data_IF_494673497594
#
_entry.id   IF_494673497594
#
_cell.length_a   1.000
_cell.length_b   1.000
_cell.length_c   1.000
_cell.angle_alpha   90.00
_cell.angle_beta   90.00
_cell.angle_gamma   90.00
#
_symmetry.space_group_name_H-M   'P 1'
#
loop_
_entity.id
_entity.type
_entity.pdbx_description
1 polymer ?
#
# COMPACT_ATOMS: atom_id res chain seq x y z
N UNK A 1 -55.29 28.86 64.13
CA UNK A 1 -56.35 28.30 62.90
C UNK A 1 -56.53 27.32 62.42
N UNK A 2 -56.99 25.87 63.47
CA UNK A 2 -57.37 24.91 62.93
C UNK A 2 -58.83 24.52 63.25
N UNK A 3 -59.46 25.35 62.38
CA UNK A 3 -61.18 24.84 62.43
C UNK A 3 -62.06 25.17 61.37
N UNK A 4 -61.43 24.69 60.10
CA UNK A 4 -61.91 24.50 58.71
C UNK A 4 -62.00 23.00 57.94
N UNK A 5 -61.52 22.06 58.21
CA UNK A 5 -61.29 20.91 57.34
C UNK A 5 -62.38 19.88 57.25
N UNK A 6 -63.52 20.01 58.05
CA UNK A 6 -64.25 19.16 58.64
C UNK A 6 -65.53 18.89 58.18
N UNK A 7 -66.05 19.58 57.04
CA UNK A 7 -67.50 19.93 56.33
C UNK A 7 -66.99 19.12 54.79
N UNK A 8 -65.84 19.60 54.54
CA UNK A 8 -65.06 19.11 52.94
C UNK A 8 -64.90 17.52 52.67
N UNK A 9 -65.06 16.71 53.55
CA UNK A 9 -64.68 15.24 53.56
C UNK A 9 -65.60 14.18 52.90
N UNK A 10 -67.11 14.46 52.87
CA UNK A 10 -67.85 13.76 52.22
C UNK A 10 -67.99 13.86 50.83
N UNK A 11 -68.46 14.67 50.34
CA UNK A 11 -68.31 15.34 49.05
C UNK A 11 -67.07 14.69 48.10
N UNK A 12 -66.02 14.77 48.59
CA UNK A 12 -64.75 14.33 48.43
C UNK A 12 -64.35 12.66 48.16
N UNK A 13 -65.01 12.31 49.18
CA UNK A 13 -65.13 10.77 49.71
C UNK A 13 -66.10 10.39 48.46
N UNK A 14 -67.42 11.00 48.15
CA UNK A 14 -68.33 10.29 46.97
C UNK A 14 -67.74 10.60 45.64
N UNK A 15 -66.66 11.62 45.26
CA UNK A 15 -65.86 11.81 44.06
C UNK A 15 -64.83 10.99 43.82
N UNK A 16 -64.11 10.53 45.13
CA UNK A 16 -63.43 9.25 45.15
C UNK A 16 -64.20 7.74 44.76
N UNK A 17 -65.47 7.65 45.48
CA UNK A 17 -66.15 6.94 45.45
C UNK A 17 -66.44 6.29 43.83
N UNK A 18 -66.97 7.53 43.27
CA UNK A 18 -67.48 7.55 41.66
C UNK A 18 -66.25 7.00 40.92
N UNK A 19 -65.17 7.50 41.44
CA UNK A 19 -63.46 7.23 40.52
C UNK A 19 -63.38 6.06 40.69
N UNK A 20 -63.23 5.45 41.67
CA UNK A 20 -63.12 3.76 41.97
C UNK A 20 -63.59 3.22 41.27
N UNK A 21 -65.28 3.17 41.31
CA UNK A 21 -66.38 2.76 40.71
C UNK A 21 -66.01 2.87 38.86
N UNK A 22 -65.33 3.33 38.43
CA UNK A 22 -65.15 4.03 36.96
C UNK A 22 -64.06 3.39 36.59
N UNK A 23 -62.71 3.32 37.42
CA UNK A 23 -61.98 2.74 37.36
C UNK A 23 -62.10 1.18 37.61
N UNK A 24 -62.51 0.33 38.16
CA UNK A 24 -62.80 -1.04 38.58
C UNK A 24 -64.10 -1.64 37.42
N UNK A 25 -64.29 -0.71 36.15
CA UNK A 25 -64.70 -1.32 35.44
C UNK A 25 -63.55 -1.77 33.98
N UNK A 26 -62.53 -2.06 34.32
CA UNK A 26 -61.60 -2.38 33.68
C UNK A 26 -60.66 -3.07 33.95
N UNK A 27 -60.54 -3.79 34.93
CA UNK A 27 -60.09 -4.50 35.98
C UNK A 27 -59.87 -5.97 35.92
N UNK A 28 -60.01 -7.17 35.81
CA UNK A 28 -60.56 -8.29 36.24
C UNK A 28 -60.28 -9.56 36.96
N UNK A 29 -59.23 -8.96 37.50
CA UNK A 29 -58.43 -9.94 38.58
C UNK A 29 -58.08 -9.64 40.17
N UNK A 30 -58.79 -8.29 40.65
CA UNK A 30 -58.87 -7.85 42.34
C UNK A 30 -60.17 -8.01 43.17
N UNK A 31 -60.84 -8.99 42.71
CA UNK A 31 -62.58 -9.14 42.84
C UNK A 31 -62.69 -9.41 44.20
N UNK A 32 -61.84 -9.66 44.71
CA UNK A 32 -62.32 -10.53 46.15
C UNK A 32 -62.02 -9.80 47.16
N UNK A 33 -60.83 -8.83 47.27
CA UNK A 33 -60.16 -8.35 48.44
C UNK A 33 -61.40 -7.15 48.85
N UNK A 34 -61.09 -6.46 48.14
CA UNK A 34 -62.31 -4.93 48.02
C UNK A 34 -64.14 -5.47 48.09
N UNK A 35 -64.04 -6.50 47.66
CA UNK A 35 -65.28 -7.31 47.91
C UNK A 35 -65.99 -7.19 49.68
N UNK A 36 -65.00 -7.63 49.87
CA UNK A 36 -65.64 -7.46 51.69
C UNK A 36 -65.68 -6.48 52.11
N UNK A 37 -64.56 -5.16 52.22
CA UNK A 37 -64.44 -4.17 52.59
C UNK A 37 -65.59 -3.14 51.80
N UNK A 38 -66.19 -2.97 50.96
CA UNK A 38 -67.28 -2.07 50.15
C UNK A 38 -68.42 -2.67 51.03
N UNK A 39 -68.98 -4.32 51.41
CA UNK A 39 -69.38 -4.33 51.87
C UNK A 39 -69.84 -4.20 53.39
N UNK A 40 -68.74 -4.15 54.23
CA UNK A 40 -68.63 -3.12 55.73
C UNK A 40 -69.03 -1.72 55.24
N UNK A 41 -68.61 -1.09 54.39
CA UNK A 41 -68.73 0.20 54.41
C UNK A 41 -70.08 0.58 54.25
N UNK A 42 -70.38 -0.17 52.79
CA UNK A 42 -72.13 -0.06 52.05
C UNK A 42 -73.41 -0.61 53.55
N UNK A 43 -72.97 -1.43 54.45
CA UNK A 43 -73.66 -1.22 55.52
C UNK A 43 -73.88 -0.70 56.30
N UNK A 44 -72.81 0.59 56.35
CA UNK A 44 -72.26 1.64 57.69
C UNK A 44 -73.21 2.99 56.94
N UNK A 45 -72.99 2.85 55.42
CA UNK A 45 -73.81 4.11 54.99
C UNK A 45 -75.23 3.97 54.80
N UNK A 46 -76.20 2.54 54.51
CA UNK A 46 -77.09 2.21 54.96
C UNK A 46 -77.68 2.74 56.47
N UNK A 47 -76.97 2.36 57.02
CA UNK A 47 -77.83 2.77 58.89
C UNK A 47 -77.64 4.05 59.05
N UNK A 48 -76.86 4.88 58.83
CA UNK A 48 -76.75 6.25 59.11
C UNK A 48 -78.24 6.88 58.44
N UNK A 49 -78.38 6.61 56.82
CA UNK A 49 -78.96 7.26 55.99
C UNK A 49 -80.75 6.69 56.35
N UNK A 50 -80.99 5.82 57.31
CA UNK A 50 -82.50 5.12 57.90
C UNK A 50 -82.31 6.15 58.99
N UNK A 51 -81.61 6.68 59.87
CA UNK A 51 -82.13 7.13 61.07
C UNK A 51 -81.83 9.03 60.89
N UNK A 52 -81.90 9.15 59.83
CA UNK A 52 -82.19 10.83 59.41
C UNK A 52 -83.05 10.71 59.02
N UNK A 53 -83.81 10.02 58.00
CA UNK A 53 -85.15 10.19 57.06
C UNK A 53 -86.75 9.79 58.54
N UNK A 54 -85.88 8.96 59.50
CA UNK A 54 -87.07 8.62 60.29
C UNK A 54 -87.28 10.21 61.74
N UNK A 55 -86.49 10.82 61.58
CA UNK A 55 -86.06 12.26 62.74
C UNK A 55 -87.21 13.08 61.93
N UNK A 56 -87.63 13.23 60.35
CA UNK A 56 -88.27 14.42 60.22
C UNK A 56 -89.56 13.85 59.58
N UNK A 57 -89.99 13.26 59.46
CA UNK A 57 -91.27 11.98 59.22
C UNK A 57 -92.52 11.88 60.46
N UNK A 58 -91.30 12.13 61.89
CA UNK A 58 -92.21 11.79 63.63
C UNK A 58 -92.60 13.24 63.79
N UNK A 59 -91.72 14.35 63.35
CA UNK A 59 -92.19 15.84 64.00
C UNK A 59 -93.83 16.05 62.75
N UNK A 60 -94.32 15.57 62.15
CA UNK A 60 -95.67 15.90 61.04
C UNK A 60 -96.49 15.34 61.57
N UNK A 61 -96.41 14.51 62.44
CA UNK A 61 -97.44 13.50 62.85
C UNK A 61 -98.63 13.25 64.50
N UNK A 62 -98.51 14.55 65.10
CA UNK A 62 -98.85 14.71 66.57
C UNK A 62 -99.81 15.50 66.48
N UNK A 63 -101.55 15.51 67.10
CA UNK A 63 -102.25 16.20 66.76
C UNK A 63 -102.28 16.84 68.02
N UNK A 64 -102.96 18.21 67.78
CA UNK A 64 -103.58 19.36 68.54
C UNK A 64 -105.15 19.77 68.68
N UNK A 65 -105.93 19.66 69.46
CA UNK A 65 -107.01 20.59 69.26
C UNK A 65 -107.42 20.96 70.69
N UNK A 66 -109.13 21.94 71.07
CA UNK A 66 -108.76 22.74 70.67
C UNK A 66 -108.81 24.24 72.19
N UNK A 67 -108.85 25.17 71.62
CA UNK A 67 -109.23 26.03 72.70
C UNK A 67 -110.47 27.17 72.46
N UNK A 68 -111.44 27.54 72.79
CA UNK A 68 -113.30 27.97 72.74
C UNK A 68 -112.86 29.84 73.35
N UNK A 69 -114.05 30.45 73.00
CA UNK A 69 -114.40 31.44 73.52
C UNK A 69 -114.82 32.63 72.44
N UNK A 70 -116.12 33.34 72.41
CA UNK A 70 -117.83 33.20 72.79
C UNK A 70 -118.60 33.64 72.34
N UNK A 71 -119.69 33.71 72.09
CA UNK A 71 -120.25 34.44 71.38
C UNK A 71 -120.90 35.43 72.88
N UNK A 72 -122.14 36.52 72.97
CA UNK A 72 -123.34 36.24 71.97
C UNK A 72 -124.31 37.92 71.67
N UNK A 73 -124.80 38.13 70.56
CA UNK A 73 -126.02 37.87 70.68
C UNK A 73 -127.40 39.07 71.86
N UNK A 74 -128.23 39.32 71.78
CA UNK A 74 -129.49 39.18 70.41
C UNK A 74 -130.15 40.78 71.02
N UNK A 75 -131.55 40.70 70.71
CA UNK A 75 -132.88 41.48 70.27
C UNK A 75 -133.21 42.80 69.66
N UNK A 76 -134.19 42.54 68.86
CA UNK A 76 -135.34 42.09 68.39
C UNK A 76 -136.60 43.41 68.75
N UNK A 77 -137.14 43.92 67.80
CA UNK A 77 -138.55 44.49 68.12
C UNK A 77 -138.87 45.45 66.53
N UNK A 78 -140.19 44.56 65.73
CA UNK A 78 -141.22 45.25 65.14
C UNK A 78 -141.00 46.63 64.17
N UNK A 79 -141.11 46.46 63.02
CA UNK A 79 -141.73 47.65 62.03
C UNK A 79 -140.96 47.87 60.42
N UNK A 80 -141.91 47.17 59.88
CA UNK A 80 -141.65 47.54 58.37
C UNK A 80 -141.02 46.62 57.37
N UNK A 81 -141.36 46.09 56.17
CA UNK A 81 -140.74 45.16 55.47
C UNK A 81 -139.78 45.54 54.40
N UNK A 82 -139.45 47.10 54.61
CA UNK A 82 -139.04 47.56 53.43
C UNK A 82 -136.87 47.90 53.72
N UNK A 83 -137.00 48.09 54.90
CA UNK A 83 -135.66 48.46 55.12
C UNK A 83 -134.54 47.19 55.64
N UNK A 84 -134.91 45.63 55.89
CA UNK A 84 -134.52 44.81 56.31
C UNK A 84 -133.73 44.16 55.06
N UNK A 85 -134.47 44.29 53.80
CA UNK A 85 -133.82 43.97 52.59
C UNK A 85 -132.67 44.75 52.17
N UNK A 86 -132.40 45.92 52.16
CA UNK A 86 -131.73 46.99 52.09
C UNK A 86 -130.31 46.90 52.67
N UNK A 87 -130.32 46.40 53.75
CA UNK A 87 -129.39 45.95 55.23
C UNK A 87 -128.65 44.75 54.71
N UNK A 88 -129.62 43.56 54.21
CA UNK A 88 -129.14 42.31 53.84
C UNK A 88 -128.22 42.55 52.60
N UNK A 89 -128.80 43.58 51.63
CA UNK A 89 -128.39 43.46 50.80
C UNK A 89 -126.68 44.15 50.25
N UNK A 90 -126.61 45.40 51.34
CA UNK A 90 -125.71 46.40 51.22
C UNK A 90 -124.59 45.28 51.96
N UNK A 91 -124.73 44.33 52.72
CA UNK A 91 -124.28 43.32 53.85
C UNK A 91 -123.22 42.21 52.56
N UNK A 92 -124.09 41.92 51.82
CA UNK A 92 -123.69 40.92 51.10
C UNK A 92 -122.96 41.89 49.55
N UNK A 93 -123.11 42.90 49.17
CA UNK A 93 -121.93 43.58 48.44
C UNK A 93 -120.98 43.62 49.31
N UNK A 94 -120.70 44.27 50.88
CA UNK A 94 -119.47 44.14 51.60
C UNK A 94 -118.67 42.71 51.67
N UNK A 95 -119.25 41.76 51.85
CA UNK A 95 -118.50 40.16 51.71
C UNK A 95 -118.39 40.56 49.90
N UNK A 96 -119.07 40.36 48.96
CA UNK A 96 -118.15 40.27 47.60
C UNK A 96 -116.99 41.07 47.37
N UNK A 97 -117.22 42.27 47.71
CA UNK A 97 -116.00 43.02 47.80
C UNK A 97 -114.96 42.78 48.36
N UNK A 98 -115.26 41.85 49.78
CA UNK A 98 -113.78 41.75 50.67
C UNK A 98 -113.39 40.51 50.16
N UNK A 99 -114.13 39.51 49.26
CA UNK A 99 -113.89 38.24 48.40
C UNK A 99 -113.13 38.66 47.31
N UNK A 100 -113.11 39.95 46.47
CA UNK A 100 -112.76 40.07 44.99
C UNK A 100 -111.68 41.09 45.71
N UNK A 101 -111.58 41.66 47.06
CA UNK A 101 -110.53 42.14 47.27
C UNK A 101 -109.00 40.86 47.84
N UNK A 102 -109.47 39.95 48.55
CA UNK A 102 -109.23 39.16 48.69
C UNK A 102 -108.74 37.99 47.69
N UNK A 103 -109.69 37.71 46.46
CA UNK A 103 -109.00 37.14 45.31
C UNK A 103 -108.02 38.18 44.24
N UNK A 104 -108.37 39.44 44.19
CA UNK A 104 -106.87 40.05 43.67
C UNK A 104 -105.88 39.95 44.07
N UNK A 105 -105.72 39.99 45.78
CA UNK A 105 -104.47 40.04 46.37
C UNK A 105 -104.25 38.93 46.07
N UNK A 106 -104.75 37.50 46.42
CA UNK A 106 -104.55 36.10 46.08
C UNK A 106 -103.59 36.29 44.36
N UNK A 107 -104.49 36.86 43.40
CA UNK A 107 -103.58 36.78 42.22
C UNK A 107 -102.75 37.59 41.79
N UNK A 108 -102.50 38.63 42.69
CA UNK A 108 -101.39 39.27 42.92
C UNK A 108 -100.07 38.69 43.30
N UNK A 109 -100.48 38.12 44.46
CA UNK A 109 -99.37 37.38 44.78
C UNK A 109 -98.72 36.15 43.88
N UNK A 110 -100.05 35.37 43.51
CA UNK A 110 -100.02 34.38 42.51
C UNK A 110 -98.48 34.64 41.39
N UNK A 111 -99.65 36.10 41.10
CA UNK A 111 -98.22 36.57 39.68
C UNK A 111 -97.07 37.04 40.14
N UNK A 112 -96.71 37.45 41.23
CA UNK A 112 -95.68 37.47 41.92
C UNK A 112 -94.34 36.02 42.20
N UNK A 113 -94.89 35.36 42.53
CA UNK A 113 -94.40 33.93 43.36
C UNK A 113 -94.02 33.39 41.28
N UNK A 114 -95.23 33.62 40.58
CA UNK A 114 -95.18 33.42 38.99
C UNK A 114 -93.62 33.96 38.11
N UNK A 115 -93.72 35.22 38.72
CA UNK A 115 -92.47 35.92 38.03
C UNK A 115 -91.28 35.35 38.80
N UNK A 116 -91.10 35.27 40.18
CA UNK A 116 -90.11 35.05 40.78
C UNK A 116 -89.49 33.74 40.31
N UNK A 117 -90.83 32.53 40.40
CA UNK A 117 -90.37 31.15 39.52
C UNK A 117 -89.96 31.58 38.45
N UNK A 118 -90.17 32.10 37.32
CA UNK A 118 -89.88 32.69 36.27
C UNK A 118 -88.23 32.93 36.04
N UNK A 119 -87.83 34.09 37.34
CA UNK A 119 -86.69 34.31 37.25
C UNK A 119 -85.61 33.62 37.80
N UNK A 120 -86.45 32.46 39.09
CA UNK A 120 -85.21 31.53 39.72
C UNK A 120 -84.99 30.69 38.08
N UNK A 121 -86.15 30.20 37.22
CA UNK A 121 -85.82 28.96 36.32
C UNK A 121 -84.94 30.01 34.99
N UNK A 122 -84.73 31.25 34.53
CA UNK A 122 -83.87 32.19 33.75
C UNK A 122 -81.91 31.86 34.66
N UNK A 123 -82.31 32.15 35.68
CA UNK A 123 -80.76 32.18 37.05
C UNK A 123 -80.42 30.83 36.68
N UNK A 124 -81.37 29.48 36.95
CA UNK A 124 -80.75 28.43 36.73
C UNK A 124 -80.46 27.72 35.72
N UNK A 125 -80.99 28.42 34.38
CA UNK A 125 -80.39 28.26 33.08
C UNK A 125 -79.42 28.53 33.23
N UNK A 126 -78.52 29.97 33.08
CA UNK A 126 -77.63 30.59 33.16
C UNK A 126 -76.41 29.76 34.36
N UNK A 127 -76.90 29.60 35.24
CA UNK A 127 -76.19 28.75 35.60
C UNK A 127 -75.68 27.20 34.89
N UNK A 128 -76.47 26.58 34.77
CA UNK A 128 -76.63 25.43 34.22
C UNK A 128 -75.52 25.43 32.77
N UNK A 129 -75.40 26.98 31.96
CA UNK A 129 -74.84 27.25 30.66
C UNK A 129 -73.17 27.13 31.07
N UNK A 130 -72.92 27.66 32.26
CA UNK A 130 -71.75 27.95 32.86
C UNK A 130 -71.71 26.80 33.21
N UNK A 131 -71.83 26.18 34.01
CA UNK A 131 -71.47 25.10 34.36
C UNK A 131 -71.32 23.72 33.17
N UNK A 132 -71.84 24.13 32.11
CA UNK A 132 -71.57 23.35 30.50
C UNK A 132 -70.26 24.01 30.28
N UNK A 133 -70.11 25.23 29.92
CA UNK A 133 -68.66 26.07 29.74
C UNK A 133 -67.64 25.59 30.25
N UNK A 134 -67.60 25.30 31.50
CA UNK A 134 -66.35 25.58 32.56
C UNK A 134 -66.58 23.77 32.32
N UNK A 135 -67.16 22.77 32.01
CA UNK A 135 -67.06 21.49 31.79
C UNK A 135 -66.22 21.09 30.71
N UNK A 136 -66.85 21.73 29.57
CA UNK A 136 -66.19 21.51 27.94
C UNK A 136 -64.55 22.43 28.38
N UNK A 137 -64.74 23.46 29.19
CA UNK A 137 -63.34 23.88 29.14
C UNK A 137 -62.09 22.95 29.73
N UNK A 138 -62.75 22.24 31.08
CA UNK A 138 -62.30 21.47 31.96
C UNK A 138 -61.69 20.14 30.64
N UNK A 139 -62.90 19.71 30.00
CA UNK A 139 -62.20 18.87 28.27
C UNK A 139 -61.02 19.12 28.24
N UNK A 140 -60.92 20.25 27.55
CA UNK A 140 -60.15 20.55 26.61
C UNK A 140 -58.54 21.13 27.50
N UNK A 141 -59.20 21.23 28.85
CA UNK A 141 -57.80 21.26 29.40
C UNK A 141 -57.19 19.89 29.59
N UNK A 142 -57.83 19.14 29.87
CA UNK A 142 -57.42 17.28 29.70
C UNK A 142 -56.87 16.62 28.69
N UNK A 143 -57.64 17.03 27.86
CA UNK A 143 -56.94 16.71 26.33
C UNK A 143 -55.64 17.23 26.44
N UNK A 144 -55.16 18.65 26.75
CA UNK A 144 -53.80 19.09 26.19
C UNK A 144 -52.98 18.85 27.41
N UNK A 145 -53.26 18.44 28.61
CA UNK A 145 -52.84 17.93 29.41
C UNK A 145 -52.05 16.50 28.74
N UNK A 146 -52.66 15.58 28.32
CA UNK A 146 -53.09 14.30 27.74
C UNK A 146 -51.91 14.23 26.59
N UNK A 147 -51.78 15.31 26.00
CA UNK A 147 -51.30 15.24 24.82
C UNK A 147 -50.01 16.04 24.80
N UNK A 148 -49.75 16.58 25.79
CA UNK A 148 -48.34 17.10 26.86
C UNK A 148 -47.95 16.40 27.12
N UNK A 149 -48.37 15.21 28.45
CA UNK A 149 -48.20 14.23 28.89
C UNK A 149 -46.99 13.05 27.85
N UNK A 150 -47.67 13.06 26.44
CA UNK A 150 -47.46 12.02 25.81
C UNK A 150 -46.38 13.19 24.62
N UNK A 151 -46.21 14.02 24.58
CA UNK A 151 -45.61 14.49 24.19
C UNK A 151 -43.52 14.50 24.90
N UNK A 152 -44.16 14.52 26.30
CA UNK A 152 -43.06 14.92 27.10
C UNK A 152 -42.57 13.29 27.06
N UNK A 153 -43.31 12.42 27.51
CA UNK A 153 -42.86 10.70 27.33
C UNK A 153 -41.79 10.44 26.17
N UNK A 154 -42.69 10.76 24.76
CA UNK A 154 -41.42 10.67 23.80
C UNK A 154 -39.91 11.81 23.84
N UNK A 155 -40.11 12.44 24.62
CA UNK A 155 -38.69 13.21 24.65
C UNK A 155 -38.06 12.96 25.35
N UNK A 156 -38.40 12.10 26.57
CA UNK A 156 -37.79 11.26 27.62
C UNK A 156 -37.37 10.02 27.18
N UNK A 157 -37.69 9.17 26.04
CA UNK A 157 -37.42 8.23 25.16
C UNK A 157 -36.44 8.60 24.45
N UNK A 158 -36.80 9.99 23.48
CA UNK A 158 -36.09 10.15 22.49
C UNK A 158 -34.26 10.84 23.72
N UNK A 159 -34.45 11.25 24.19
CA UNK A 159 -33.12 11.33 25.12
C UNK A 159 -32.25 9.98 25.87
N UNK A 160 -33.33 9.43 26.59
CA UNK A 160 -32.96 8.48 26.84
C UNK A 160 -31.53 7.68 25.68
N UNK A 161 -32.55 7.59 24.50
CA UNK A 161 -32.06 6.87 23.33
C UNK A 161 -30.45 7.56 22.75
N UNK A 162 -30.72 9.28 22.85
CA UNK A 162 -29.23 9.96 22.58
C UNK A 162 -28.30 9.61 23.67
N UNK A 163 -28.23 9.28 25.02
CA UNK A 163 -27.85 9.69 25.85
C UNK A 163 -27.54 7.84 25.95
N UNK A 164 -28.13 6.53 25.88
CA UNK A 164 -27.50 5.65 24.68
C UNK A 164 -26.42 5.60 24.35
N UNK A 165 -26.91 6.57 22.71
CA UNK A 165 -25.75 6.89 21.83
C UNK A 165 -24.39 7.39 22.41
N UNK A 166 -24.88 8.27 22.81
CA UNK A 166 -23.46 9.22 23.68
C UNK A 166 -22.55 8.36 24.47
N UNK A 167 -22.91 6.89 25.34
CA UNK A 167 -22.17 6.05 26.16
C UNK A 167 -21.70 5.43 25.05
N UNK A 168 -22.30 4.42 24.30
CA UNK A 168 -21.41 3.88 23.32
C UNK A 168 -20.59 4.05 22.47
N UNK A 169 -20.52 5.55 21.98
CA UNK A 169 -19.77 6.21 21.33
C UNK A 169 -18.03 6.38 22.45
N UNK A 170 -18.60 7.13 23.85
CA UNK A 170 -17.59 7.00 24.45
C UNK A 170 -16.96 6.16 25.20
N UNK A 171 -17.61 4.86 24.85
CA UNK A 171 -16.77 3.76 25.38
C UNK A 171 -15.91 3.37 24.13
N UNK A 172 -16.37 3.46 22.61
CA UNK A 172 -15.27 3.20 21.46
C UNK A 172 -14.53 4.52 21.02
N UNK A 173 -14.43 5.16 21.60
CA UNK A 173 -13.43 5.81 21.54
C UNK A 173 -12.44 5.33 22.54
N UNK A 174 -12.49 5.50 23.79
CA UNK A 174 -12.09 4.63 24.96
C UNK A 174 -11.23 3.83 24.69
N UNK A 175 -12.12 2.51 23.58
CA UNK A 175 -11.60 1.54 23.40
C UNK A 175 -9.98 1.71 22.11
N UNK A 176 -10.87 2.73 21.21
CA UNK A 176 -9.62 2.85 19.82
C UNK A 176 -8.60 3.87 20.37
N UNK A 177 -9.00 5.17 21.74
CA UNK A 177 -7.48 5.63 22.53
C UNK A 177 -6.91 4.41 22.73
N UNK A 178 -7.00 3.52 23.36
CA UNK A 178 -6.37 2.40 24.69
C UNK A 178 -6.03 1.65 22.99
N UNK A 179 -6.19 1.24 21.88
CA UNK A 179 -5.69 0.00 20.99
C UNK A 179 -4.54 1.31 20.01
N UNK A 180 -4.67 2.51 20.18
CA UNK A 180 -3.86 3.81 19.53
C UNK A 180 -2.64 3.60 20.20
N UNK A 181 -2.60 3.85 22.00
CA UNK A 181 -1.90 3.73 22.36
C UNK A 181 -0.64 2.59 22.75
N UNK A 182 -1.49 1.19 22.89
CA UNK A 182 -0.52 0.16 22.85
C UNK A 182 0.08 0.00 21.23
N UNK A 183 -0.29 0.23 20.39
CA UNK A 183 -0.13 0.33 19.03
C UNK A 183 1.38 1.05 18.55
N UNK A 184 0.80 2.57 19.49
CA UNK A 184 2.02 3.53 19.78
C UNK A 184 3.77 2.95 20.28
N UNK A 185 3.02 1.94 21.13
CA UNK A 185 4.41 1.38 22.24
C UNK A 185 5.28 0.39 21.73
N UNK A 186 3.98 -0.59 20.86
CA UNK A 186 4.56 -1.71 20.05
C UNK A 186 5.37 -1.13 18.94
N UNK A 187 4.60 -0.25 18.28
CA UNK A 187 5.80 0.62 17.02
C UNK A 187 7.18 1.34 17.83
N UNK A 188 7.30 2.01 18.97
CA UNK A 188 8.65 2.15 19.23
C UNK A 188 9.48 1.24 19.95
N UNK A 189 8.65 0.11 20.30
CA UNK A 189 9.46 -1.14 20.69
C UNK A 189 10.62 -1.66 19.19
N UNK A 190 9.52 -1.86 18.42
CA UNK A 190 10.02 -2.13 17.14
C UNK A 190 10.93 -1.57 16.35
N UNK A 191 10.67 0.06 16.50
CA UNK A 191 11.73 0.87 16.44
C UNK A 191 13.16 1.23 17.02
N UNK A 192 13.32 0.71 17.99
CA UNK A 192 14.15 0.08 18.92
C UNK A 192 15.32 -0.53 19.14
N UNK A 193 14.30 -2.16 18.30
CA UNK A 193 14.83 -3.41 18.13
C UNK A 193 15.78 -3.31 16.50
N UNK A 194 15.13 -2.71 15.59
CA UNK A 194 15.50 -2.12 14.31
C UNK A 194 16.70 -1.39 14.44
N UNK A 195 16.71 -0.23 15.26
CA UNK A 195 17.91 0.42 15.60
C UNK A 195 19.22 -0.72 16.14
N UNK A 196 19.08 -1.30 17.17
CA UNK A 196 19.86 -2.52 17.33
C UNK A 196 20.43 -3.24 16.82
N UNK A 197 19.43 -4.12 15.99
CA UNK A 197 19.35 -5.10 14.81
C UNK A 197 20.32 -4.38 13.50
N UNK A 198 20.22 -2.97 13.30
CA UNK A 198 21.12 -2.46 12.34
C UNK A 198 22.47 -1.94 12.66
N UNK A 199 22.74 -1.58 14.08
CA UNK A 199 23.88 -1.65 14.96
C UNK A 199 24.71 -2.93 14.79
N UNK A 200 23.94 -4.00 15.20
CA UNK A 200 24.63 -5.25 15.34
C UNK A 200 24.95 -5.33 13.73
N UNK A 201 24.72 -5.54 12.62
CA UNK A 201 24.68 -5.30 11.22
C UNK A 201 26.10 -4.77 11.21
N UNK A 202 25.77 -3.37 11.70
CA UNK A 202 27.09 -2.71 10.98
C UNK A 202 28.72 -3.35 11.96
N UNK A 203 28.40 -3.92 12.85
CA UNK A 203 29.25 -4.46 13.77
C UNK A 203 29.83 -5.54 12.77
N UNK A 204 28.85 -6.64 13.02
CA UNK A 204 29.31 -7.40 11.91
C UNK A 204 29.96 -7.35 10.76
N UNK A 205 29.32 -6.32 9.95
CA UNK A 205 29.95 -6.27 8.32
C UNK A 205 31.92 -5.75 8.74
N UNK A 206 31.78 -4.43 10.07
CA UNK A 206 33.41 -4.23 10.19
C UNK A 206 33.79 -5.15 10.61
N UNK A 207 33.62 -6.07 11.59
CA UNK A 207 34.58 -7.32 11.79
C UNK A 207 34.63 -8.10 10.52
N UNK A 208 33.86 -8.71 9.52
CA UNK A 208 33.85 -9.28 8.40
C UNK A 208 35.42 -8.59 7.84
N UNK A 209 35.04 -7.20 7.25
CA UNK A 209 36.05 -6.51 6.51
C UNK A 209 37.26 -6.45 7.26
N UNK A 210 37.80 -6.67 8.47
CA UNK A 210 38.95 -6.85 8.82
C UNK A 210 39.05 -8.17 8.77
N UNK A 211 38.56 -9.33 8.92
CA UNK A 211 38.71 -10.94 8.76
C UNK A 211 39.38 -10.80 7.09
N UNK A 212 38.61 -9.88 6.54
CA UNK A 212 38.63 -10.70 4.64
C UNK A 212 40.07 -9.71 4.61
N UNK A 213 40.47 -8.77 4.72
CA UNK A 213 41.78 -7.43 5.14
C UNK A 213 43.18 -8.67 4.97
N UNK A 214 42.67 -9.05 6.71
CA UNK A 214 43.71 -9.89 7.72
C UNK A 214 43.78 -11.41 5.86
N UNK A 215 43.08 -11.95 5.93
CA UNK A 215 42.94 -12.93 5.13
C UNK A 215 43.59 -12.92 3.84
N UNK A 216 43.57 -11.76 2.99
CA UNK A 216 44.31 -11.11 1.92
C UNK A 216 45.51 -10.79 2.22
N UNK A 217 45.99 -10.47 3.20
CA UNK A 217 47.45 -9.89 3.83
C UNK A 217 48.26 -11.51 3.37
N UNK A 218 47.53 -12.17 4.58
CA UNK A 218 48.06 -13.69 4.11
C UNK A 218 48.19 -14.25 3.14
N UNK A 219 47.47 -14.14 2.18
CA UNK A 219 47.48 -14.95 0.86
C UNK A 219 48.57 -13.87 0.51
N UNK A 220 48.87 -13.13 0.20
CA UNK A 220 50.09 -12.04 -0.71
C UNK A 220 51.05 -12.52 0.10
N UNK A 221 51.00 -12.46 1.94
CA UNK A 221 52.59 -13.23 2.01
C UNK A 221 52.81 -14.61 1.33
N UNK A 222 51.70 -15.64 1.72
CA UNK A 222 52.12 -16.89 1.00
C UNK A 222 52.41 -17.06 -0.79
N UNK A 223 51.82 -16.19 -1.30
CA UNK A 223 52.55 -15.87 -2.48
C UNK A 223 53.70 -15.39 -2.63
N UNK A 224 53.97 -14.43 -2.08
CA UNK A 224 55.65 -14.06 -2.36
C UNK A 224 56.43 -15.29 -1.87
N UNK A 225 55.95 -16.02 -0.63
CA UNK A 225 56.75 -17.06 -0.18
C UNK A 225 57.10 -18.01 -1.65
N UNK A 226 55.73 -18.50 -2.05
CA UNK A 226 56.23 -19.43 -2.69
C UNK A 226 56.61 -19.00 -4.25
N UNK A 227 56.38 -17.56 -4.69
CA UNK A 227 57.17 -16.92 -5.52
C UNK A 227 58.81 -16.51 -5.32
N UNK A 228 59.15 -16.56 -3.93
CA UNK A 228 60.54 -16.22 -3.87
C UNK A 228 61.33 -17.85 -3.72
N UNK A 229 60.69 -18.98 -3.62
CA UNK A 229 60.71 -20.35 -3.36
C UNK A 229 61.41 -20.81 -4.98
N UNK A 230 60.74 -20.21 -5.90
CA UNK A 230 60.36 -20.72 -7.22
C UNK A 230 61.61 -19.96 -7.75
N UNK A 231 62.32 -18.64 -7.60
CA UNK A 231 62.67 -17.72 -8.03
C UNK A 231 64.43 -18.30 -7.71
N UNK A 232 64.34 -18.58 -6.24
CA UNK A 232 65.76 -19.75 -5.76
C UNK A 232 65.85 -20.58 -6.71
N UNK A 233 64.72 -21.75 -6.83
CA UNK A 233 64.71 -22.86 -7.48
C UNK A 233 65.40 -22.72 -9.02
N UNK A 234 64.45 -21.63 -9.84
CA UNK A 234 65.07 -21.35 -11.18
C UNK A 234 66.08 -20.86 -10.61
N UNK A 235 66.56 -19.61 -10.70
CA UNK A 235 68.06 -19.08 -10.13
C UNK A 235 68.73 -20.31 -10.31
N UNK A 236 69.02 -21.20 -9.68
CA UNK A 236 70.09 -22.02 -9.01
C UNK A 236 70.14 -23.34 -10.78
N UNK A 237 68.89 -23.58 -11.23
CA UNK A 237 69.24 -23.99 -12.34
C UNK A 237 70.22 -23.24 -13.84
N UNK A 238 69.62 -22.08 -13.92
CA UNK A 238 69.91 -21.28 -15.39
C UNK A 238 71.03 -20.65 -14.44
N UNK A 239 72.09 -20.66 -13.50
CA UNK A 239 73.27 -20.56 -12.93
C UNK A 239 74.22 -21.98 -13.27
N UNK A 240 73.85 -22.80 -13.12
CA UNK A 240 74.15 -24.13 -13.42
C UNK A 240 74.42 -24.13 -15.23
N UNK A 241 73.26 -24.27 -16.15
CA UNK A 241 73.22 -24.35 -17.70
C UNK A 241 74.51 -22.99 -17.98
N UNK A 242 74.28 -21.87 -17.69
CA UNK A 242 75.04 -20.40 -17.92
C UNK A 242 76.03 -20.29 -17.39
N UNK A 243 77.09 -21.04 -16.80
CA UNK A 243 77.69 -20.12 -15.56
C UNK A 243 78.80 -18.98 -16.46
N UNK A 244 79.47 -18.72 -17.41
CA UNK A 244 80.10 -17.51 -17.63
C UNK A 244 79.05 -16.36 -17.98
N UNK A 245 77.91 -16.67 -18.25
CA UNK A 245 77.25 -15.42 -18.13
C UNK A 245 76.43 -15.08 -17.03
N UNK A 246 76.56 -15.51 -15.57
CA UNK A 246 76.31 -15.11 -14.43
C UNK A 246 77.52 -15.47 -13.63
N UNK A 247 78.61 -15.44 -13.78
CA UNK A 247 80.10 -14.99 -13.38
C UNK A 247 79.98 -14.18 -11.81
N UNK A 248 79.33 -13.03 -12.19
CA UNK A 248 79.40 -11.79 -11.60
C UNK A 248 78.33 -11.29 -11.03
N UNK A 249 77.65 -12.08 -11.09
CA UNK A 249 75.94 -11.03 -11.08
C UNK A 249 75.38 -11.49 -9.90
N UNK A 250 74.87 -10.74 -9.27
CA UNK A 250 74.33 -10.74 -7.49
C UNK A 250 72.87 -11.31 -7.81
N UNK A 251 72.96 -12.06 -6.82
CA UNK A 251 70.82 -12.99 -6.96
C UNK A 251 70.47 -12.15 -7.09
N UNK A 252 69.14 -12.10 -8.30
CA UNK A 252 68.51 -11.69 -8.88
C UNK A 252 67.64 -10.95 -8.60
N UNK A 253 67.17 -9.96 -8.33
CA UNK A 253 65.90 -8.93 -7.25
C UNK A 253 64.62 -10.22 -7.94
N UNK A 254 63.53 -10.29 -7.40
CA UNK A 254 62.49 -10.62 -8.12
C UNK A 254 62.19 -9.59 -9.30
N UNK A 255 61.99 -9.11 -9.37
CA UNK A 255 62.16 -7.98 -10.54
C UNK A 255 62.81 -8.08 -11.74
N UNK A 256 64.07 -8.19 -11.27
CA UNK A 256 65.30 -8.39 -12.42
C UNK A 256 64.99 -9.70 -13.21
N UNK A 257 65.10 -10.71 -12.09
CA UNK A 257 64.38 -12.11 -12.32
C UNK A 257 63.72 -12.29 -13.72
N UNK A 258 62.32 -11.20 -13.65
CA UNK A 258 61.18 -10.91 -13.92
C UNK A 258 61.08 -10.85 -15.70
N UNK A 259 62.13 -9.78 -15.37
CA UNK A 259 62.39 -8.76 -16.65
C UNK A 259 63.22 -9.70 -17.67
N UNK A 260 64.32 -10.50 -16.75
CA UNK A 260 64.60 -11.81 -17.59
C UNK A 260 64.39 -12.89 -18.42
N UNK A 261 63.04 -13.26 -17.45
CA UNK A 261 61.94 -14.21 -17.86
C UNK A 261 61.08 -13.74 -19.20
N UNK A 262 60.90 -12.10 -19.21
CA UNK A 262 60.28 -11.00 -20.31
C UNK A 262 61.23 -11.35 -21.35
N UNK A 263 62.51 -10.82 -21.64
CA UNK A 263 63.83 -10.77 -22.62
C UNK A 263 63.44 -12.59 -23.03
N UNK A 264 63.94 -13.45 -22.35
CA UNK A 264 63.33 -14.65 -22.83
C UNK A 264 62.41 -14.62 -23.72
N UNK A 265 61.50 -14.86 -23.32
CA UNK A 265 59.57 -15.16 -24.26
C UNK A 265 60.50 -14.06 -25.43
N UNK A 266 60.86 -13.30 -25.10
CA UNK A 266 60.79 -12.04 -26.57
C UNK A 266 61.93 -12.99 -27.40
N UNK A 267 63.09 -12.52 -26.91
CA UNK A 267 63.96 -13.63 -27.64
C UNK A 267 63.35 -14.63 -28.33
N UNK A 268 62.35 -15.67 -28.20
CA UNK A 268 61.89 -16.79 -28.69
C UNK A 268 61.24 -16.59 -29.64
N UNK A 269 60.07 -15.12 -29.59
CA UNK A 269 59.23 -15.09 -30.05
C UNK A 269 59.91 -14.34 -31.73
N UNK A 270 61.23 -13.56 -31.42
CA UNK A 270 62.11 -13.27 -32.44
C UNK A 270 62.02 -14.28 -32.93
N UNK A 271 62.97 -15.76 -32.62
CA UNK A 271 63.41 -16.86 -33.05
C UNK A 271 62.40 -17.23 -34.08
N UNK A 272 61.13 -17.58 -33.50
CA UNK A 272 59.88 -17.83 -34.50
C UNK A 272 59.70 -17.30 -35.42
N UNK A 273 59.54 -15.70 -35.43
CA UNK A 273 59.53 -14.89 -36.77
C UNK A 273 61.12 -15.06 -37.40
N UNK A 274 61.94 -15.32 -37.24
CA UNK A 274 63.50 -16.09 -38.06
C UNK A 274 63.05 -16.69 -38.91
N UNK A 275 62.66 -18.03 -38.20
CA UNK A 275 62.33 -18.88 -38.81
C UNK A 275 61.03 -19.32 -39.63
N UNK A 276 59.68 -18.39 -39.40
CA UNK A 276 59.27 -18.29 -40.42
C UNK A 276 59.10 -17.26 -41.59
N UNK A 277 60.19 -16.09 -42.01
CA UNK A 277 60.96 -15.77 -42.77
C UNK A 277 61.88 -16.58 -43.41
N UNK A 278 62.68 -16.93 -42.59
CA UNK A 278 63.63 -18.05 -43.62
C UNK A 278 62.84 -19.19 -44.71
N UNK A 279 61.60 -20.15 -43.90
CA UNK A 279 60.81 -21.20 -44.41
C UNK A 279 60.15 -20.40 -45.73
N UNK A 280 59.51 -18.83 -45.43
CA UNK A 280 59.14 -17.77 -46.93
C UNK A 280 59.63 -17.87 -47.34
N UNK A 281 60.78 -16.61 -47.24
CA UNK A 281 62.18 -16.72 -48.59
C UNK A 281 62.73 -18.17 -49.56
N UNK A 282 62.88 -19.20 -48.73
CA UNK A 282 63.19 -20.70 -49.31
C UNK A 282 62.24 -20.85 -50.03
N UNK A 283 60.88 -20.76 -49.85
CA UNK A 283 59.31 -21.12 -50.53
C UNK A 283 59.31 -20.22 -51.63
N UNK A 284 59.67 -18.74 -51.56
CA UNK A 284 59.30 -18.16 -52.66
C UNK A 284 60.84 -18.03 -53.88
N UNK A 285 61.68 -18.88 -53.18
CA UNK A 285 62.95 -18.93 -54.17
C UNK A 285 63.15 -20.20 -54.75
N UNK A 286 61.98 -21.13 -54.25
CA UNK A 286 61.86 -22.49 -54.99
C UNK A 286 61.54 -22.17 -56.31
N UNK A 287 62.71 -23.00 -56.82
CA UNK A 287 62.58 -23.33 -58.45
C UNK A 287 61.38 -24.24 -58.69
N UNK A 288 60.47 -24.26 -59.22
CA UNK A 288 59.49 -25.50 -59.40
C UNK A 288 59.94 -26.30 -60.44
N UNK A 289 61.11 -26.00 -61.47
CA UNK A 289 61.23 -26.80 -62.52
C UNK A 289 62.39 -28.24 -62.10
N UNK A 290 63.45 -27.81 -60.98
CA UNK A 290 64.75 -28.26 -60.92
C UNK A 290 64.48 -29.17 -59.90
N UNK A 291 63.89 -30.91 -59.57
CA UNK A 291 64.55 -31.56 -58.68
C UNK A 291 65.89 -31.60 -58.20
N UNK A 292 66.77 -31.33 -58.41
CA UNK A 292 68.08 -30.92 -58.03
C UNK A 292 68.61 -30.02 -57.32
N UNK A 293 67.96 -28.80 -57.45
CA UNK A 293 67.91 -27.95 -57.08
C UNK A 293 68.72 -27.41 -55.32
N UNK A 294 69.42 -26.96 -54.84
CA UNK A 294 70.04 -26.73 -53.88
C UNK A 294 69.17 -26.23 -52.32
N UNK A 295 68.75 -25.41 -52.80
CA UNK A 295 67.28 -24.22 -52.03
C UNK A 295 66.37 -25.72 -51.98
N UNK A 296 66.18 -26.16 -52.74
CA UNK A 296 64.92 -26.80 -52.41
C UNK A 296 64.85 -27.83 -51.90
N UNK A 297 66.37 -28.92 -51.85
CA UNK A 297 66.45 -29.69 -51.01
C UNK A 297 66.41 -28.97 -49.23
N UNK A 298 67.22 -27.85 -49.28
CA UNK A 298 67.46 -27.38 -47.77
C UNK A 298 66.03 -27.03 -47.14
N UNK A 299 64.89 -26.86 -48.09
CA UNK A 299 63.63 -26.13 -47.62
C UNK A 299 62.77 -27.43 -47.50
N UNK A 300 63.28 -29.14 -47.98
CA UNK A 300 62.52 -30.28 -47.79
C UNK A 300 63.01 -30.66 -46.59
N UNK A 301 64.08 -30.04 -46.31
CA UNK A 301 65.07 -30.75 -44.87
C UNK A 301 64.61 -29.75 -43.95
N UNK A 302 64.44 -28.33 -44.25
CA UNK A 302 63.68 -27.66 -42.93
C UNK A 302 62.34 -27.87 -42.54
N UNK A 303 61.68 -27.85 -43.74
CA UNK A 303 59.79 -28.62 -43.40
C UNK A 303 60.05 -29.69 -42.60
N UNK A 304 60.49 -31.24 -42.58
CA UNK A 304 60.70 -32.20 -42.49
C UNK A 304 61.37 -32.91 -41.21
N UNK A 305 62.02 -31.68 -40.86
CA UNK A 305 63.04 -31.87 -39.19
C UNK A 305 62.46 -30.71 -38.78
N UNK A 306 61.89 -31.23 -37.00
CA UNK A 306 61.49 -30.00 -36.14
C UNK A 306 62.56 -28.60 -36.06
N UNK A 307 60.76 -27.77 -35.95
CA UNK A 307 61.50 -26.33 -36.08
C UNK A 307 62.54 -25.22 -35.16
N UNK A 308 63.32 -24.45 -34.55
CA UNK A 308 63.42 -24.16 -33.76
C UNK A 308 62.91 -24.06 -32.41
N UNK A 309 61.22 -23.98 -32.31
CA UNK A 309 60.66 -24.11 -31.26
C UNK A 309 60.19 -25.28 -30.92
N UNK A 310 59.93 -25.92 -31.66
CA UNK A 310 60.05 -27.93 -31.18
C UNK A 310 61.07 -28.14 -30.57
N UNK A 311 62.68 -28.15 -31.28
CA UNK A 311 63.98 -28.50 -30.68
C UNK A 311 64.23 -27.81 -29.40
N UNK A 312 64.01 -26.32 -29.33
CA UNK A 312 63.60 -25.71 -28.11
C UNK A 312 63.22 -26.37 -26.72
N UNK A 313 61.58 -26.95 -26.89
CA UNK A 313 60.88 -27.38 -26.17
C UNK A 313 61.23 -28.36 -25.92
N UNK A 314 62.18 -29.48 -26.67
CA UNK A 314 62.47 -30.77 -26.59
C UNK A 314 63.63 -30.34 -25.46
N UNK A 315 65.06 -29.36 -25.72
CA UNK A 315 65.53 -29.36 -25.34
C UNK A 315 65.40 -28.95 -23.86
N UNK A 316 64.11 -28.12 -23.22
CA UNK A 316 63.99 -27.48 -22.14
C UNK A 316 63.37 -28.42 -21.15
N UNK A 317 62.48 -29.30 -22.22
CA UNK A 317 61.60 -30.44 -21.58
C UNK A 317 62.84 -31.89 -20.95
N UNK A 318 63.60 -31.79 -21.91
CA UNK A 318 64.67 -33.62 -21.50
C UNK A 318 66.03 -32.66 -21.25
N UNK A 319 66.28 -32.02 -21.31
CA UNK A 319 67.58 -31.35 -21.04
C UNK A 319 68.52 -31.63 -22.45
N UNK A 320 68.27 -32.64 -23.27
CA UNK A 320 69.32 -32.97 -24.55
C UNK A 320 68.61 -32.55 -25.53
N UNK A 321 69.63 -32.59 -26.67
CA UNK A 321 69.72 -31.81 -27.80
C UNK A 321 70.00 -30.26 -27.75
N UNK A 322 70.36 -29.87 -26.64
CA UNK A 322 71.49 -28.65 -26.91
C UNK A 322 72.50 -28.32 -28.56
N UNK A 323 73.15 -29.13 -28.44
CA UNK A 323 73.64 -28.51 -29.59
C UNK A 323 72.90 -28.36 -31.49
N UNK A 324 71.56 -29.48 -31.70
CA UNK A 324 71.05 -29.54 -32.00
C UNK A 324 70.56 -28.44 -32.43
N UNK A 325 69.81 -27.63 -30.57
CA UNK A 325 69.28 -26.33 -30.91
C UNK A 325 70.19 -25.17 -31.15
N UNK A 326 71.43 -25.26 -31.11
CA UNK A 326 71.88 -24.41 -31.10
C UNK A 326 72.42 -24.25 -32.69
N UNK A 327 72.70 -24.89 -33.25
CA UNK A 327 73.15 -25.42 -34.50
C UNK A 327 72.42 -25.12 -35.56
N UNK A 328 70.95 -25.14 -35.38
CA UNK A 328 69.99 -24.38 -35.83
C UNK A 328 69.49 -23.13 -35.44
N UNK A 329 69.80 -22.44 -34.64
CA UNK A 329 69.47 -21.45 -34.59
C UNK A 329 70.73 -20.24 -35.25
N UNK A 330 71.80 -20.94 -35.49
CA UNK A 330 72.63 -20.52 -36.01
C UNK A 330 72.51 -20.57 -37.82
N UNK A 331 72.09 -21.43 -38.27
CA UNK A 331 71.67 -22.26 -39.38
C UNK A 331 70.80 -20.60 -39.76
N UNK A 332 69.79 -20.79 -39.24
CA UNK A 332 68.47 -19.43 -39.06
C UNK A 332 69.12 -18.36 -39.36
N UNK A 333 70.26 -17.82 -38.56
CA UNK A 333 70.38 -16.36 -38.45
C UNK A 333 71.47 -16.39 -39.83
N UNK A 334 72.52 -17.61 -40.20
CA UNK A 334 73.17 -17.29 -41.62
C UNK A 334 72.01 -17.21 -42.45
N UNK A 335 71.53 -17.63 -42.84
CA UNK A 335 70.13 -18.02 -43.83
C UNK A 335 69.93 -16.51 -43.90
N UNK A 336 68.87 -16.05 -42.64
CA UNK A 336 68.53 -15.07 -42.79
C UNK A 336 69.71 -13.52 -42.99
N UNK A 337 70.40 -13.83 -42.79
CA UNK A 337 71.88 -12.66 -43.57
C UNK A 337 71.69 -13.04 -44.88
N UNK A 338 72.30 -14.18 -45.31
CA UNK A 338 72.49 -14.53 -46.56
C UNK A 338 71.18 -13.85 -47.44
N UNK A 339 69.86 -14.09 -47.23
CA UNK A 339 68.96 -13.79 -47.90
C UNK A 339 68.89 -12.06 -47.63
N UNK A 340 69.18 -11.55 -46.64
CA UNK A 340 69.07 -10.30 -46.85
C UNK A 340 70.71 -9.36 -48.19
N UNK A 341 71.50 -10.27 -48.20
CA UNK A 341 73.00 -10.11 -49.35
C UNK A 341 72.14 -10.63 -50.41
N UNK A 342 72.13 -11.59 -50.58
CA UNK A 342 71.86 -12.42 -52.14
C UNK A 342 70.87 -11.46 -52.72
N UNK A 343 69.51 -11.43 -51.96
CA UNK A 343 68.40 -10.22 -52.73
C UNK A 343 68.99 -9.01 -53.25
N UNK A 344 69.89 -8.34 -52.18
CA UNK A 344 70.12 -7.14 -52.86
C UNK A 344 71.32 -7.27 -53.64
N UNK A 345 71.95 -8.37 -54.12
CA UNK A 345 72.89 -8.35 -54.87
C UNK A 345 72.13 -8.74 -56.37
N UNK A 346 71.32 -9.41 -56.23
CA UNK A 346 70.27 -9.59 -57.51
C UNK A 346 69.50 -7.90 -58.19
N UNK A 347 69.45 -7.28 -57.03
CA UNK A 347 68.64 -5.83 -57.53
C UNK A 347 69.90 -4.97 -57.81
N UNK A 348 71.03 -5.22 -58.00
CA UNK A 348 71.95 -4.87 -58.05
C UNK A 348 72.09 -5.27 -59.77
N UNK A 349 72.48 -6.24 -59.82
CA UNK A 349 72.32 -7.31 -61.19
C UNK A 349 71.10 -6.92 -62.73
N UNK A 350 70.09 -6.95 -61.78
CA UNK A 350 69.28 -6.85 -62.40
C UNK A 350 69.11 -6.03 -63.59
N UNK A 351 69.03 -4.40 -63.89
CA UNK A 351 69.32 -3.89 -64.88
C UNK A 351 70.51 -4.52 -65.93
N UNK A 352 71.34 -5.00 -65.70
CA UNK A 352 72.26 -5.82 -66.93
C UNK A 352 71.29 -7.36 -67.25
N UNK A 353 70.77 -8.10 -66.32
CA UNK A 353 69.82 -9.13 -66.53
C UNK A 353 68.69 -8.48 -67.89
N UNK A 354 68.03 -7.46 -67.31
CA UNK A 354 66.78 -6.95 -67.59
C UNK A 354 67.51 -6.15 -69.81
N UNK A 355 68.76 -5.68 -69.23
CA UNK A 355 69.33 -5.22 -70.57
C UNK A 355 69.37 -6.65 -72.00
N UNK A 356 70.10 -7.81 -71.52
CA UNK A 356 70.79 -8.77 -71.83
C UNK A 356 69.11 -9.20 -72.86
N UNK A 357 68.31 -9.49 -71.96
CA UNK A 357 67.16 -9.90 -72.54
C UNK A 357 66.19 -9.24 -73.10
N UNK A 358 66.01 -7.87 -73.19
CA UNK A 358 65.74 -6.87 -73.91
C UNK A 358 66.39 -6.68 -75.02
N UNK A 359 67.61 -7.28 -75.31
CA UNK A 359 68.42 -7.23 -76.47
C UNK A 359 67.58 -8.04 -77.75
N UNK A 360 67.07 -7.19 -78.77
CA UNK A 360 66.58 -8.13 -79.75
C UNK A 360 67.77 -9.00 -80.73
N UNK A 361 68.49 -9.15 -80.17
CA UNK A 361 69.67 -9.88 -80.71
C UNK A 361 69.50 -11.72 -80.08
N UNK A 362 68.66 -11.56 -79.28
CA UNK A 362 68.67 -12.68 -78.29
C UNK A 362 67.40 -13.37 -78.39
N UNK A 363 66.02 -12.74 -79.23
CA UNK A 363 65.09 -13.02 -79.52
C UNK A 363 64.49 -14.24 -80.39
N UNK A 364 64.38 -15.48 -79.82
CA UNK A 364 64.42 -16.31 -81.24
C UNK A 364 63.27 -16.31 -81.82
N UNK A 365 63.54 -16.38 -83.30
CA UNK A 365 62.93 -16.40 -84.62
C UNK A 365 63.42 -15.78 -85.62
N UNK A 366 63.68 -15.74 -86.80
CA UNK A 366 63.94 -15.02 -87.99
C UNK A 366 63.09 -13.49 -87.35
N UNK A 367 63.37 -12.87 -86.47
CA UNK A 367 63.52 -11.41 -86.68
C UNK A 367 64.46 -10.89 -87.98
N UNK A 368 64.05 -10.89 -88.97
CA UNK A 368 64.79 -9.84 -90.24
C UNK A 368 64.78 -8.80 -89.48
N UNK A 369 65.55 -8.58 -89.30
CA UNK A 369 65.94 -6.91 -88.51
C UNK A 369 66.13 -5.82 -89.07
N UNK A 370 65.45 -6.07 -90.67
CA UNK A 370 65.04 -5.16 -91.70
C UNK A 370 64.14 -4.20 -91.31
N UNK A 371 62.91 -3.93 -90.34
CA UNK A 371 61.71 -2.95 -90.85
C UNK A 371 61.27 -3.25 -88.80
N UNK A 372 61.37 -1.89 -88.41
CA UNK A 372 61.34 -1.54 -86.75
C UNK A 372 59.97 -1.75 -86.38
N UNK A 373 58.58 -1.87 -87.75
CA UNK A 373 57.42 -1.94 -87.46
C UNK A 373 57.69 -3.98 -87.07
N UNK A 374 58.40 -4.73 -87.44
CA UNK A 374 58.34 -5.79 -87.11
C UNK A 374 58.63 -6.58 -85.47
N UNK A 375 59.51 -5.65 -85.11
CA UNK A 375 60.42 -5.25 -83.75
C UNK A 375 59.21 -5.22 -82.80
N UNK A 376 58.15 -3.95 -83.32
CA UNK A 376 57.42 -3.22 -82.33
C UNK A 376 56.26 -4.46 -82.67
N UNK A 377 55.76 -4.93 -83.25
CA UNK A 377 54.98 -6.06 -83.39
C UNK A 377 55.38 -7.03 -82.49
N UNK A 378 56.55 -7.80 -82.55
CA UNK A 378 57.09 -9.23 -81.74
C UNK A 378 57.32 -8.65 -80.12
N UNK A 379 57.67 -6.89 -80.18
CA UNK A 379 57.32 -6.60 -78.97
C UNK A 379 56.28 -6.76 -78.02
N UNK A 380 55.18 -6.54 -79.09
CA UNK A 380 53.74 -5.96 -78.33
C UNK A 380 52.93 -7.02 -78.30
N UNK A 381 53.11 -8.41 -79.01
CA UNK A 381 52.48 -9.34 -79.10
C UNK A 381 53.09 -10.96 -78.43
N UNK A 382 54.43 -10.66 -78.09
CA UNK A 382 55.36 -11.91 -77.58
C UNK A 382 56.28 -11.44 -76.15
N UNK A 383 56.73 -10.45 -76.75
CA UNK A 383 58.06 -10.19 -75.90
C UNK A 383 57.02 -9.50 -74.38
N UNK A 384 56.66 -9.01 -75.03
CA UNK A 384 55.60 -8.22 -73.44
C UNK A 384 54.97 -9.11 -73.22
N UNK A 385 54.50 -10.07 -73.00
CA UNK A 385 54.02 -11.39 -71.91
C UNK A 385 55.32 -12.22 -71.66
N UNK A 386 56.09 -12.77 -72.13
CA UNK A 386 56.40 -13.66 -71.88
C UNK A 386 58.49 -13.46 -71.61
N UNK A 387 58.46 -12.09 -71.99
CA UNK A 387 60.10 -11.71 -71.21
C UNK A 387 59.68 -11.03 -69.81
N UNK A 388 58.93 -10.58 -69.31
CA UNK A 388 58.76 -10.13 -67.67
C UNK A 388 58.66 -11.56 -66.96
N UNK A 389 57.96 -12.30 -67.60
CA UNK A 389 57.86 -13.41 -66.59
C UNK A 389 59.23 -14.67 -66.55
N UNK A 390 59.90 -14.90 -68.16
CA UNK A 390 61.17 -14.87 -68.22
C UNK A 390 62.11 -14.49 -66.98
N UNK A 391 62.27 -12.94 -67.32
CA UNK A 391 62.83 -12.03 -66.18
C UNK A 391 62.62 -12.30 -64.79
N UNK A 392 61.72 -12.68 -64.54
CA UNK A 392 61.00 -13.06 -62.91
C UNK A 392 61.69 -14.40 -62.78
N UNK A 393 61.95 -15.40 -63.36
CA UNK A 393 62.22 -16.56 -63.06
C UNK A 393 63.90 -16.44 -63.46
N UNK A 394 64.73 -15.89 -63.85
CA UNK A 394 66.11 -15.85 -63.79
C UNK A 394 66.12 -15.06 -62.57
N UNK A 395 65.80 -13.86 -62.44
CA UNK A 395 65.98 -13.20 -61.55
C UNK A 395 65.99 -13.90 -60.07
N UNK A 396 64.61 -14.98 -60.06
CA UNK A 396 64.86 -15.80 -58.80
C UNK A 396 65.35 -16.99 -58.69
N UNK A 397 66.09 -17.07 -60.05
CA UNK A 397 67.35 -18.32 -60.18
C UNK A 397 68.81 -17.91 -59.51
N UNK A 398 68.81 -16.44 -60.29
CA UNK A 398 70.35 -15.89 -59.85
C UNK A 398 70.07 -15.39 -58.18
N UNK A 399 68.65 -14.90 -58.06
CA UNK A 399 68.71 -14.70 -56.25
C UNK A 399 69.20 -16.14 -55.58
N UNK A 400 68.25 -17.11 -56.06
CA UNK A 400 68.77 -18.15 -54.93
C UNK A 400 70.34 -19.08 -55.13
N UNK A 401 70.82 -18.79 -55.93
CA UNK A 401 72.55 -18.75 -56.53
C UNK A 401 72.74 -18.51 -55.33
N UNK A 402 73.02 -17.27 -55.88
CA UNK A 402 73.55 -15.98 -54.97
C UNK A 402 73.33 -16.11 -53.27
N UNK A 403 72.34 -16.03 -52.71
CA UNK A 403 71.55 -16.81 -51.47
C UNK A 403 72.54 -17.67 -50.98
N UNK A 404 72.77 -18.46 -51.92
CA UNK A 404 73.11 -20.31 -51.42
C UNK A 404 74.74 -20.19 -50.85
N UNK A 405 75.02 -19.70 -52.57
CA UNK A 405 76.71 -19.01 -52.22
C UNK A 405 76.97 -18.33 -51.07
N UNK A 406 76.18 -17.17 -50.28
CA UNK A 406 76.45 -16.62 -49.33
C UNK A 406 76.32 -17.44 -48.10
N UNK A 407 75.10 -18.33 -47.89
CA UNK A 407 75.24 -19.04 -46.79
C UNK A 407 76.28 -20.12 -46.86
N UNK A 408 77.30 -20.27 -47.73
CA UNK A 408 77.85 -21.22 -47.63
C UNK A 408 79.25 -20.47 -47.20
N UNK A 409 79.32 -19.59 -47.73
CA UNK A 409 80.84 -18.14 -47.63
C UNK A 409 80.51 -18.25 -45.58
N UNK A 410 79.48 -17.87 -45.45
CA UNK A 410 79.03 -16.80 -44.06
C UNK A 410 79.04 -18.37 -43.40
N UNK A 411 78.26 -19.20 -43.28
CA UNK A 411 78.48 -20.81 -42.95
C UNK A 411 80.51 -20.96 -42.70
N UNK A 412 81.12 -21.12 -43.27
CA UNK A 412 82.63 -20.90 -43.31
C UNK A 412 83.62 -20.46 -42.28
N UNK A 413 83.34 -19.61 -42.40
CA UNK A 413 84.23 -18.18 -42.04
C UNK A 413 83.49 -17.52 -40.74
N UNK A 414 83.25 -18.91 -39.67
CA UNK A 414 83.11 -18.43 -38.37
C UNK A 414 82.56 -20.56 -37.96
#
# INVERSE_FOLDING_TARGET
MATQLTSLAPERLALLGRAAVESCRYAAEERESLSSTLKDVTARIADAERSATTKEVEALLAPRRPEAGGSPAPAAAGGSAAGEVLRQKAGLELQLASVADKLRTAESAYAREQAEHRQAVESLSLQQRKLKELQEERGRLLENVSELESQLRLQIAETEQAQLRYEKLKSSRQTMSAQSTEMTEKLNALQADNERLRAELEAARKQRDVQVSEAQAEVQAAQADTADAVIAALWSRMRGELPNVFTETHIPTRESLERLCEAIVEFVKAMAVIEAHVVQCLKDLRQVGDENDKLNRFYILFKRNPGLMDCLRDYVATGRGKANFYNLVRAHQVWARAFATGLYKVIVRLPNVVADELNPRNWGGEVRLDKEASIGKYFKETAQRAVPEKIGTLARKQAGDLVHQDYNDLIRVR
#
